data_IF_880134910608
#
_entry.id   IF_880134910608
#
_cell.length_a   1.000
_cell.length_b   1.000
_cell.length_c   1.000
_cell.angle_alpha   90.00
_cell.angle_beta   90.00
_cell.angle_gamma   90.00
#
_symmetry.space_group_name_H-M   'P 1'
#
loop_
_entity.id
_entity.type
_entity.pdbx_description
1 polymer ?
#
# COMPACT_ATOMS: atom_id res chain seq x y z
N UNK A 1 -40.38 -24.48 12.19
CA UNK A 1 -39.18 -24.16 12.58
C UNK A 1 -37.92 -24.39 12.15
N UNK A 2 -37.97 -24.78 11.03
CA UNK A 2 -36.76 -25.49 9.91
C UNK A 2 -36.37 -23.89 9.01
N UNK A 3 -37.17 -23.18 8.81
CA UNK A 3 -37.40 -22.09 7.90
C UNK A 3 -36.10 -20.92 8.90
N UNK A 4 -36.90 -20.65 10.03
CA UNK A 4 -35.70 -19.95 10.85
C UNK A 4 -34.65 -20.52 11.05
N UNK A 5 -33.98 -21.55 11.84
CA UNK A 5 -32.82 -21.80 11.79
C UNK A 5 -32.16 -22.02 10.19
N UNK A 6 -32.21 -22.02 9.24
CA UNK A 6 -31.65 -22.07 7.89
C UNK A 6 -31.62 -20.91 7.43
N UNK A 7 -32.54 -19.94 7.59
CA UNK A 7 -32.44 -18.25 8.01
C UNK A 7 -31.11 -17.85 8.95
N UNK A 8 -30.90 -18.29 10.02
CA UNK A 8 -30.18 -17.76 10.91
C UNK A 8 -28.90 -18.21 10.24
N UNK A 9 -28.71 -19.66 9.45
CA UNK A 9 -27.38 -20.12 9.42
C UNK A 9 -26.83 -19.31 8.12
N UNK A 10 -27.46 -19.11 6.98
CA UNK A 10 -27.28 -18.49 6.34
C UNK A 10 -26.96 -16.88 6.47
N UNK A 11 -27.54 -16.22 7.26
CA UNK A 11 -27.04 -15.17 7.77
C UNK A 11 -25.45 -14.93 8.49
N UNK A 12 -25.43 -16.16 9.14
CA UNK A 12 -24.42 -16.13 9.63
C UNK A 12 -23.18 -16.36 8.56
N UNK A 13 -23.45 -17.34 7.81
CA UNK A 13 -22.26 -17.63 6.37
C UNK A 13 -21.95 -16.42 5.77
N UNK A 14 -23.63 -15.67 5.46
CA UNK A 14 -23.12 -14.19 4.70
C UNK A 14 -22.11 -13.53 5.71
N UNK A 15 -22.14 -13.10 6.93
CA UNK A 15 -21.54 -12.05 7.93
C UNK A 15 -20.25 -12.61 7.58
N UNK A 16 -19.67 -14.32 8.17
CA UNK A 16 -18.22 -14.79 7.93
C UNK A 16 -17.69 -14.53 6.77
N UNK A 17 -18.34 -14.69 5.54
CA UNK A 17 -18.25 -14.43 3.83
C UNK A 17 -17.42 -12.92 3.63
N UNK A 18 -18.32 -11.76 4.41
CA UNK A 18 -18.05 -10.19 4.26
C UNK A 18 -16.76 -9.75 5.34
N UNK A 19 -16.46 -10.92 6.48
CA UNK A 19 -15.25 -10.77 7.35
C UNK A 19 -14.36 -11.16 6.54
N UNK A 20 -13.98 -11.78 5.96
CA UNK A 20 -12.63 -12.95 5.14
C UNK A 20 -12.55 -11.83 3.65
N UNK A 21 -13.65 -11.41 2.98
CA UNK A 21 -13.26 -11.06 1.54
C UNK A 21 -12.51 -9.49 1.97
N UNK A 22 -12.18 -9.38 2.85
CA UNK A 22 -10.79 -8.03 3.17
C UNK A 22 -9.57 -8.53 3.49
N UNK A 23 -9.11 -10.04 3.79
CA UNK A 23 -8.01 -10.64 3.64
C UNK A 23 -7.33 -11.12 2.36
N UNK A 24 -7.29 -10.36 1.31
CA UNK A 24 -6.43 -10.44 -0.46
C UNK A 24 -5.53 -9.38 -0.75
N UNK A 25 -5.29 -8.82 0.75
CA UNK A 25 -4.59 -7.72 0.44
C UNK A 25 -2.81 -8.62 0.79
N UNK A 26 -2.67 -9.67 0.47
CA UNK A 26 -1.45 -10.03 0.83
C UNK A 26 -0.61 -9.79 -0.13
N UNK A 27 0.13 -8.55 -0.06
CA UNK A 27 1.43 -8.19 -0.57
C UNK A 27 1.03 -7.12 -1.86
N UNK A 28 0.90 -5.94 -1.86
CA UNK A 28 1.42 -4.73 -2.15
C UNK A 28 2.80 -4.12 -1.81
N UNK A 29 3.37 -3.56 -3.24
CA UNK A 29 4.99 -3.36 -2.85
C UNK A 29 4.73 -1.99 -2.03
N UNK A 30 5.60 -1.55 -1.24
CA UNK A 30 5.60 -0.59 -0.30
C UNK A 30 7.18 0.14 -0.19
N UNK A 31 6.36 1.56 -0.15
CA UNK A 31 7.70 2.58 -0.32
C UNK A 31 8.62 2.53 1.34
N UNK A 32 9.67 2.72 0.89
CA UNK A 32 10.42 2.87 2.61
C UNK A 32 11.78 3.77 2.54
N UNK A 33 11.92 4.32 3.63
CA UNK A 33 12.90 5.08 3.26
C UNK A 33 14.28 4.71 4.35
N UNK A 34 15.11 4.75 2.88
CA UNK A 34 16.22 4.24 3.13
C UNK A 34 16.91 4.69 4.44
N UNK A 35 17.53 6.17 3.67
CA UNK A 35 18.13 7.02 4.87
C UNK A 35 17.79 7.20 5.98
N UNK A 36 16.50 7.09 6.37
CA UNK A 36 16.12 7.55 7.74
C UNK A 36 14.99 5.72 8.70
N UNK A 37 15.55 5.16 8.91
CA UNK A 37 15.22 4.22 9.34
C UNK A 37 13.98 4.11 10.74
N UNK A 38 14.19 4.95 11.26
CA UNK A 38 12.80 5.02 12.67
C UNK A 38 11.64 5.60 11.86
N UNK A 39 11.52 6.67 10.80
CA UNK A 39 10.31 7.19 10.23
C UNK A 39 9.11 6.49 10.62
N UNK A 40 8.15 7.20 10.83
CA UNK A 40 7.20 6.14 11.33
C UNK A 40 5.54 7.63 11.16
N UNK A 41 5.87 8.03 9.13
CA UNK A 41 4.75 8.57 8.91
C UNK A 41 4.23 9.90 9.01
N UNK A 42 5.49 10.16 10.40
CA UNK A 42 5.31 11.94 10.45
C UNK A 42 5.02 12.43 9.06
N UNK A 43 5.73 12.55 8.38
CA UNK A 43 5.84 13.22 6.89
C UNK A 43 5.46 12.70 5.73
N UNK A 44 5.41 13.43 4.81
CA UNK A 44 4.91 12.39 3.73
C UNK A 44 5.91 12.13 2.65
N UNK A 45 6.48 10.79 1.63
CA UNK A 45 7.40 10.81 1.13
C UNK A 45 7.78 11.66 -0.11
N UNK A 46 7.02 12.46 -0.67
CA UNK A 46 7.56 13.63 -1.22
C UNK A 46 8.21 14.71 -0.46
N UNK A 47 7.79 15.09 0.76
CA UNK A 47 8.53 15.94 1.56
C UNK A 47 9.74 15.48 2.16
N UNK A 48 9.91 13.77 2.53
CA UNK A 48 11.31 13.41 3.07
C UNK A 48 12.34 13.51 1.63
N UNK A 49 11.55 13.65 0.23
CA UNK A 49 12.40 13.14 -0.81
C UNK A 49 13.02 14.40 -0.81
N UNK A 50 12.62 15.84 -0.96
CA UNK A 50 12.09 16.84 -0.97
C UNK A 50 13.58 17.52 0.24
N UNK A 51 13.73 16.42 1.29
CA UNK A 51 14.97 16.54 2.00
C UNK A 51 16.38 16.10 2.10
N UNK A 52 16.31 15.21 0.59
CA UNK A 52 17.34 14.37 -0.23
C UNK A 52 17.18 13.04 0.48
N UNK A 53 15.89 12.72 1.19
CA UNK A 53 15.85 11.27 1.62
C UNK A 53 15.84 10.33 0.37
N UNK A 54 16.57 9.03 0.78
CA UNK A 54 16.21 7.74 -0.41
C UNK A 54 15.32 6.68 0.33
N UNK A 55 14.62 6.93 -1.17
CA UNK A 55 13.48 5.87 -1.18
C UNK A 55 14.04 4.08 -1.71
N UNK A 56 13.06 3.28 -1.40
CA UNK A 56 13.25 2.25 -2.08
C UNK A 56 11.76 1.48 -1.84
N UNK A 57 11.46 0.93 -2.90
CA UNK A 57 10.07 -0.43 -3.36
C UNK A 57 10.27 -1.80 -2.80
N UNK A 58 9.76 -2.34 -1.62
CA UNK A 58 10.03 -3.02 -1.39
C UNK A 58 8.81 -4.16 -1.75
N UNK A 59 9.05 -5.15 -2.21
CA UNK A 59 7.73 -5.71 -2.77
C UNK A 59 7.47 -7.41 -1.82
N UNK A 60 6.62 -7.53 -2.27
CA UNK A 60 5.48 -8.95 -1.48
C UNK A 60 6.82 -10.28 -1.19
N UNK A 61 7.76 -10.20 -1.28
CA UNK A 61 8.86 -11.24 -1.74
C UNK A 61 9.74 -10.99 -1.43
N UNK A 62 10.01 -9.74 -0.87
CA UNK A 62 11.02 -8.94 -0.32
C UNK A 62 11.79 -8.07 -0.75
N UNK A 63 11.94 -8.12 -2.19
CA UNK A 63 12.72 -7.86 -3.35
C UNK A 63 12.90 -6.05 -2.90
N UNK A 64 14.29 -5.82 -3.24
CA UNK A 64 14.19 -4.35 -2.27
C UNK A 64 14.86 -3.21 -3.64
N UNK A 65 14.16 -2.69 -4.35
CA UNK A 65 14.85 -1.40 -5.18
C UNK A 65 15.01 -0.17 -4.86
N UNK A 66 15.90 0.88 -4.47
CA UNK A 66 16.42 1.83 -4.13
C UNK A 66 15.94 2.50 -5.58
N UNK A 67 15.17 3.65 -5.59
CA UNK A 67 14.24 4.38 -6.77
C UNK A 67 15.68 5.44 -7.09
N UNK A 68 16.33 5.20 -8.45
CA UNK A 68 16.86 6.48 -8.81
C UNK A 68 16.08 7.97 -8.91
N UNK A 69 16.63 8.73 -9.14
CA UNK A 69 16.20 10.15 -9.65
C UNK A 69 15.24 10.15 -11.30
N UNK A 70 15.50 9.29 -11.80
CA UNK A 70 15.03 9.45 -13.17
C UNK A 70 13.88 8.22 -13.01
N UNK A 71 13.85 7.24 -12.05
CA UNK A 71 12.82 6.48 -11.65
C UNK A 71 11.42 7.34 -11.15
N UNK A 72 12.20 8.08 -9.83
CA UNK A 72 11.26 9.29 -9.17
C UNK A 72 10.45 9.79 -10.41
N UNK A 73 11.25 10.67 -11.29
CA UNK A 73 10.55 11.48 -12.03
C UNK A 73 9.18 11.10 -13.00
N UNK A 74 9.90 9.89 -13.28
CA UNK A 74 9.07 8.76 -14.27
C UNK A 74 7.56 8.98 -13.25
N UNK A 75 8.07 7.85 -12.16
CA UNK A 75 6.93 7.78 -11.15
C UNK A 75 5.75 8.90 -10.81
N UNK A 76 6.30 10.03 -10.81
CA UNK A 76 5.82 11.43 -10.09
C UNK A 76 4.84 11.84 -11.40
N UNK A 77 5.21 11.34 -12.57
CA UNK A 77 4.08 11.92 -14.04
C UNK A 77 3.30 10.37 -13.98
N UNK A 78 3.20 9.18 -13.77
CA UNK A 78 2.37 8.46 -13.85
C UNK A 78 1.40 7.99 -12.76
N UNK A 79 2.01 7.94 -11.41
CA UNK A 79 1.11 8.03 -10.20
C UNK A 79 1.84 8.80 -9.22
N UNK A 80 1.43 10.30 -8.93
CA UNK A 80 2.10 11.05 -8.07
C UNK A 80 1.25 10.88 -6.82
N UNK A 81 0.41 9.48 -6.68
CA UNK A 81 0.00 9.70 -5.49
C UNK A 81 0.43 8.89 -4.62
N UNK A 82 1.50 7.85 -5.33
CA UNK A 82 3.28 6.89 -4.75
C UNK A 82 3.52 7.88 -3.64
N UNK A 83 3.31 9.50 -3.75
CA UNK A 83 4.62 10.07 -3.03
C UNK A 83 3.72 10.80 -2.43
N UNK A 84 2.44 11.04 -2.43
CA UNK A 84 1.71 11.84 -1.24
C UNK A 84 1.44 11.02 0.41
N UNK A 85 1.73 9.45 0.01
CA UNK A 85 1.81 8.86 1.26
C UNK A 85 2.52 9.21 2.23
N UNK A 86 2.39 8.28 3.85
CA UNK A 86 2.83 8.36 4.92
C UNK A 86 4.41 7.57 4.09
N UNK A 87 5.23 8.23 4.44
CA UNK A 87 6.60 7.82 4.64
C UNK A 87 7.15 7.18 5.90
N UNK A 88 7.76 6.10 5.83
CA UNK A 88 7.94 4.88 6.78
C UNK A 88 9.42 4.26 6.60
N UNK A 89 10.24 4.13 7.59
CA UNK A 89 11.82 3.95 7.95
C UNK A 89 11.74 2.41 7.56
N UNK A 90 12.86 1.57 7.71
CA UNK A 90 12.48 -0.13 7.91
C UNK A 90 12.46 -0.11 9.00
N UNK A 91 12.45 -0.22 9.73
CA UNK A 91 11.81 -0.28 11.47
C UNK A 91 10.43 -0.63 11.01
N UNK A 92 9.44 0.13 10.34
CA UNK A 92 8.10 -0.11 10.27
C UNK A 92 7.41 -0.75 9.21
N UNK A 93 8.33 -1.52 8.47
CA UNK A 93 7.65 -2.10 7.23
C UNK A 93 6.37 -2.42 7.17
N UNK A 94 5.92 -3.43 8.71
CA UNK A 94 4.52 -4.00 8.70
C UNK A 94 3.62 -2.76 9.04
N UNK A 95 3.96 -1.30 9.06
CA UNK A 95 3.33 -0.41 8.87
C UNK A 95 2.80 0.35 8.13
N UNK A 96 3.61 0.71 7.73
CA UNK A 96 4.10 1.32 6.33
C UNK A 96 2.97 0.57 5.07
N UNK A 97 2.10 1.99 4.72
CA UNK A 97 0.94 2.18 3.41
C UNK A 97 1.58 1.19 2.77
N UNK A 98 0.58 0.26 1.71
CA UNK A 98 0.20 -0.03 0.45
C UNK A 98 0.85 0.80 -0.65
N UNK A 99 1.69 0.87 -1.35
CA UNK A 99 1.88 1.79 -2.55
C UNK A 99 0.73 1.75 -3.17
N UNK A 100 0.01 3.16 -3.53
CA UNK A 100 -1.41 3.11 -4.63
C UNK A 100 -1.49 2.47 -5.60
N UNK A 101 -2.29 2.22 -6.22
CA UNK A 101 -2.33 1.49 -7.64
C UNK A 101 -2.11 2.80 -9.08
N UNK A 102 -2.32 2.59 -10.03
CA UNK A 102 -1.89 3.55 -11.02
C UNK A 102 -2.90 4.15 -11.03
N UNK A 103 -3.68 5.46 -11.04
CA UNK A 103 -4.79 6.16 -12.00
C UNK A 103 -4.92 5.20 -13.07
N UNK A 104 -6.19 4.28 -13.21
CA UNK A 104 -6.51 3.58 -14.53
C UNK A 104 -7.17 4.48 -15.34
N UNK A 105 -6.34 5.01 -16.09
CA UNK A 105 -6.78 5.87 -17.59
C UNK A 105 -8.38 5.14 -18.08
N UNK A 106 -9.15 5.58 -18.03
CA UNK A 106 -10.72 5.28 -18.74
C UNK A 106 -10.08 5.49 -20.12
N UNK A 107 -10.00 4.64 -20.82
CA UNK A 107 -9.01 3.93 -21.97
C UNK A 107 -11.02 4.09 -22.59
N UNK A 108 -11.21 5.54 -23.12
CA UNK A 108 -12.82 5.29 -23.87
C UNK A 108 -13.04 3.91 -24.66
N UNK A 109 -14.09 3.38 -24.63
CA UNK A 109 -14.53 2.53 -25.47
C UNK A 109 -14.24 2.54 -26.71
#
# INVERSE_FOLDING_TARGET
>A
MRSKVVVGLLMVLVAVFFISSVATAQGSAKLLCVSKKELKGEETVASCMAKGERFAIVDPYGMVRILSPEEVELTKAFNPKAFETRAFGMRYIKDAPPLPPLPVSKESP
#
